data_IF_784721307792
#
_entry.id   IF_784721307792
#
_cell.length_a   1.000
_cell.length_b   1.000
_cell.length_c   1.000
_cell.angle_alpha   90.00
_cell.angle_beta   90.00
_cell.angle_gamma   90.00
#
_symmetry.space_group_name_H-M   'P 1'
#
loop_
_entity.id
_entity.type
_entity.pdbx_description
1 polymer ?
#
# COMPACT_ATOMS: atom_id res chain seq x y z
N UNK A 1 -2.58 0.59 12.83
CA UNK A 1 -4.14 1.39 12.56
C UNK A 1 -4.61 -0.53 11.64
N UNK A 2 -5.31 -0.82 13.13
CA UNK A 2 -6.93 -2.11 11.92
C UNK A 2 -7.21 -1.63 10.81
N UNK A 3 -7.67 -2.57 9.80
CA UNK A 3 -8.74 -2.63 8.48
C UNK A 3 -9.82 -1.93 9.72
N UNK A 4 -10.53 -3.41 10.39
CA UNK A 4 -11.34 -2.98 11.73
C UNK A 4 -11.87 -1.07 12.29
N UNK A 5 -10.93 -0.88 12.85
CA UNK A 5 -10.70 0.12 12.93
C UNK A 5 -10.66 1.37 12.06
N UNK A 6 -10.02 1.37 10.83
CA UNK A 6 -10.45 2.00 9.99
C UNK A 6 -11.83 2.53 9.45
N UNK A 7 -12.44 0.71 8.86
CA UNK A 7 -13.62 0.95 8.99
C UNK A 7 -14.61 1.83 9.75
N UNK A 8 -14.79 1.47 11.50
CA UNK A 8 -15.29 2.16 12.36
C UNK A 8 -15.05 3.39 12.28
N UNK A 9 -14.20 3.91 12.07
CA UNK A 9 -13.76 5.67 11.53
C UNK A 9 -14.48 6.23 10.30
N UNK A 10 -14.63 5.47 9.23
CA UNK A 10 -15.63 5.38 8.04
C UNK A 10 -16.70 5.75 8.01
N UNK A 11 -17.71 4.68 8.48
CA UNK A 11 -18.66 4.10 8.81
C UNK A 11 -20.23 5.21 8.44
N UNK A 12 -19.53 6.33 9.28
CA UNK A 12 -20.35 7.30 9.74
C UNK A 12 -20.09 8.53 8.78
N UNK A 13 -19.34 8.57 7.95
CA UNK A 13 -18.88 9.40 6.48
C UNK A 13 -20.26 9.11 5.59
N UNK A 14 -20.35 9.70 4.48
CA UNK A 14 -21.22 9.78 3.45
C UNK A 14 -20.49 8.63 2.61
N UNK A 15 -21.07 7.70 1.81
CA UNK A 15 -20.79 6.89 1.00
C UNK A 15 -20.37 6.98 -0.35
N UNK A 16 -20.57 8.09 -0.96
CA UNK A 16 -19.60 9.13 -1.70
C UNK A 16 -19.12 10.29 -1.46
N UNK A 17 -18.55 10.16 -0.28
CA UNK A 17 -17.19 11.10 0.01
C UNK A 17 -15.88 10.20 -1.04
N UNK A 18 -14.95 11.11 -1.09
CA UNK A 18 -13.72 10.60 -1.68
C UNK A 18 -12.86 10.78 -0.25
N UNK A 19 -11.84 9.51 -0.64
CA UNK A 19 -10.42 9.45 0.50
C UNK A 19 -9.56 9.75 -0.35
N UNK A 20 -8.90 10.60 0.75
CA UNK A 20 -7.26 11.56 0.32
C UNK A 20 -6.24 10.67 1.51
N UNK A 21 -5.01 10.92 0.83
CA UNK A 21 -3.87 10.42 1.72
C UNK A 21 -3.59 11.91 2.16
N UNK A 22 -3.26 12.29 3.32
CA UNK A 22 -2.63 13.20 3.62
C UNK A 22 -1.09 13.44 4.20
N UNK A 23 0.11 13.94 4.16
CA UNK A 23 1.05 13.42 4.15
C UNK A 23 1.86 14.92 4.86
N UNK A 24 2.24 14.95 6.35
CA UNK A 24 2.15 16.13 7.28
C UNK A 24 3.38 15.49 7.33
N UNK A 25 4.44 16.53 6.87
CA UNK A 25 5.70 17.09 7.30
C UNK A 25 6.52 17.92 7.74
N UNK A 26 7.44 18.03 8.43
CA UNK A 26 8.05 19.71 8.72
C UNK A 26 8.60 19.96 7.99
N UNK A 27 8.52 21.29 7.50
CA UNK A 27 9.62 21.86 6.39
C UNK A 27 11.14 21.78 6.26
N UNK A 28 11.63 22.05 7.99
CA UNK A 28 12.58 21.58 8.47
C UNK A 28 13.05 21.41 9.66
N UNK A 29 14.14 21.17 10.26
CA UNK A 29 14.25 20.33 11.74
C UNK A 29 14.53 21.95 12.67
N UNK A 30 14.84 23.25 12.16
CA UNK A 30 15.61 23.97 12.35
C UNK A 30 14.66 25.12 12.15
N UNK A 31 13.62 25.10 11.15
CA UNK A 31 12.61 25.99 11.09
C UNK A 31 10.91 25.98 11.45
N UNK A 32 11.05 26.11 13.05
CA UNK A 32 9.65 25.42 13.86
C UNK A 32 8.00 25.75 13.29
N UNK A 33 8.39 26.52 12.14
CA UNK A 33 6.82 27.27 12.05
C UNK A 33 6.65 26.87 10.63
N UNK A 34 6.86 26.47 9.77
CA UNK A 34 6.15 25.61 8.28
C UNK A 34 6.05 24.50 8.62
N UNK A 35 4.79 24.19 8.58
CA UNK A 35 4.27 22.54 8.60
C UNK A 35 3.87 22.39 6.99
N UNK A 36 4.29 21.38 6.29
CA UNK A 36 3.75 21.37 4.96
C UNK A 36 2.59 20.34 4.67
N UNK A 37 1.70 19.95 4.07
CA UNK A 37 0.55 18.78 3.78
C UNK A 37 0.51 18.65 2.64
N UNK A 38 1.46 17.58 2.35
CA UNK A 38 1.00 16.92 1.00
C UNK A 38 -0.17 16.14 0.62
N UNK A 39 -1.58 16.55 -0.27
CA UNK A 39 -1.91 15.84 -0.35
C UNK A 39 -2.69 14.74 -1.55
N UNK A 40 -2.61 13.42 -1.64
CA UNK A 40 -2.95 13.05 -2.99
C UNK A 40 -4.45 11.80 -2.63
N UNK A 41 -4.57 11.72 -4.18
CA UNK A 41 -5.71 10.71 -4.13
C UNK A 41 -5.62 9.33 -4.04
N UNK A 42 -5.90 8.57 -3.27
CA UNK A 42 -5.90 6.96 -2.85
C UNK A 42 -6.84 6.38 -4.23
N UNK A 43 -5.51 5.49 -5.09
CA UNK A 43 -5.54 5.41 -6.32
C UNK A 43 -5.63 3.91 -6.84
N UNK A 44 -5.18 2.99 -5.17
CA UNK A 44 -5.02 1.71 -5.14
C UNK A 44 -4.22 1.10 -3.61
N UNK A 45 -4.77 -0.22 -3.74
CA UNK A 45 -4.81 -0.81 -2.40
C UNK A 45 -4.15 -1.82 -2.62
N UNK A 46 -2.91 -2.37 -1.70
CA UNK A 46 -2.59 -3.45 -1.60
C UNK A 46 -2.02 -4.36 -0.56
N UNK A 47 -2.16 -5.52 -0.32
CA UNK A 47 -1.94 -6.20 1.17
C UNK A 47 -0.27 -6.27 0.57
N UNK A 48 0.53 -6.07 1.51
CA UNK A 48 1.65 -6.02 2.10
C UNK A 48 2.10 -7.11 3.03
N UNK A 49 2.73 -8.20 2.70
CA UNK A 49 3.51 -9.25 3.86
C UNK A 49 5.01 -8.80 4.15
N UNK A 50 5.41 -8.38 4.75
CA UNK A 50 6.59 -8.13 5.23
C UNK A 50 7.36 -9.40 6.12
N UNK A 51 8.49 -10.08 5.78
CA UNK A 51 8.88 -11.06 6.46
C UNK A 51 10.38 -10.45 7.88
N UNK A 52 10.01 -10.57 8.85
CA UNK A 52 10.91 -10.18 9.93
C UNK A 52 12.02 -10.66 9.29
N UNK A 53 13.37 -10.30 10.35
CA UNK A 53 15.01 -10.22 10.11
C UNK A 53 15.33 -12.19 10.45
N UNK A 54 14.35 -12.71 11.13
CA UNK A 54 14.38 -13.83 11.27
C UNK A 54 13.86 -14.82 10.51
N UNK A 55 13.10 -14.13 9.12
CA UNK A 55 11.85 -15.25 8.36
C UNK A 55 10.88 -15.30 8.31
N UNK A 56 10.45 -14.65 9.85
CA UNK A 56 8.77 -15.33 9.70
C UNK A 56 7.79 -14.47 9.12
N UNK A 57 6.51 -14.93 8.68
CA UNK A 57 5.65 -13.95 8.17
C UNK A 57 5.46 -12.90 9.21
N UNK A 58 5.23 -11.55 8.76
CA UNK A 58 4.77 -10.77 9.59
C UNK A 58 3.28 -10.70 9.47
N UNK A 59 2.65 -9.79 10.52
CA UNK A 59 1.42 -9.65 10.47
C UNK A 59 0.67 -8.72 8.76
N UNK A 60 -0.62 -9.29 8.34
CA UNK A 60 -0.35 -8.48 6.78
C UNK A 60 -0.84 -7.06 7.09
N UNK A 61 -0.59 -6.63 6.32
CA UNK A 61 -0.40 -4.61 6.64
C UNK A 61 -0.93 -4.20 5.35
N UNK A 62 -2.39 -3.49 5.02
CA UNK A 62 -2.89 -3.07 3.64
C UNK A 62 -2.28 -1.85 3.86
N UNK A 63 -1.81 -1.60 2.41
CA UNK A 63 -1.13 -0.15 2.14
C UNK A 63 -2.39 0.50 1.43
N UNK A 64 -2.17 1.65 1.84
CA UNK A 64 -3.20 3.32 0.32
C UNK A 64 -2.37 3.65 -0.43
N UNK A 65 -2.35 3.23 -1.89
CA UNK A 65 -1.52 4.04 -2.64
C UNK A 65 -1.90 5.26 -2.98
N UNK A 66 -1.54 6.49 -3.02
CA UNK A 66 -1.47 7.58 -3.46
C UNK A 66 -0.65 8.30 -3.77
N UNK A 67 0.15 9.36 -4.77
CA UNK A 67 0.96 10.18 -5.43
C UNK A 67 0.29 10.81 -6.59
N UNK A 68 1.82 11.41 -7.10
CA UNK A 68 1.38 11.66 -9.02
C UNK A 68 1.18 10.07 -9.88
N UNK A 69 -0.06 10.75 -10.43
CA UNK A 69 -0.79 9.58 -11.31
C UNK A 69 -0.02 8.69 -11.93
N UNK A 70 1.17 9.14 -13.05
CA UNK A 70 1.78 8.53 -13.76
C UNK A 70 3.41 7.65 -12.73
N UNK A 71 3.35 8.10 -11.76
CA UNK A 71 4.30 7.45 -10.28
C UNK A 71 3.22 6.22 -10.42
N UNK A 72 2.05 6.35 -9.51
CA UNK A 72 1.21 5.62 -9.02
C UNK A 72 0.59 4.57 -10.06
N UNK A 73 0.30 4.79 -11.47
CA UNK A 73 0.46 3.98 -12.31
C UNK A 73 1.45 2.83 -12.75
N UNK A 74 2.59 3.55 -12.93
CA UNK A 74 3.98 2.58 -13.00
C UNK A 74 4.34 1.96 -11.93
N UNK A 75 4.61 2.37 -10.69
CA UNK A 75 4.39 1.41 -9.63
C UNK A 75 3.18 0.05 -9.63
N UNK A 76 1.70 0.43 -9.61
CA UNK A 76 0.71 -0.81 -9.81
C UNK A 76 1.22 -1.64 -10.95
N UNK A 77 1.13 -1.24 -11.88
CA UNK A 77 1.70 -2.10 -12.90
C UNK A 77 3.19 -2.82 -12.55
N UNK A 78 3.90 -2.25 -12.50
CA UNK A 78 5.59 -3.21 -11.99
C UNK A 78 5.10 -4.23 -10.23
N UNK A 79 4.01 -3.81 -9.44
CA UNK A 79 4.00 -4.90 -8.37
C UNK A 79 3.27 -6.28 -9.06
N UNK A 80 2.08 -5.77 -9.85
CA UNK A 80 1.33 -6.98 -10.76
C UNK A 80 2.00 -7.92 -11.70
N UNK A 81 3.15 -7.22 -11.98
CA UNK A 81 3.97 -8.12 -13.03
C UNK A 81 5.28 -9.11 -12.02
N UNK A 82 5.55 -8.80 -10.96
CA UNK A 82 6.26 -9.43 -9.87
C UNK A 82 5.43 -10.45 -9.12
N UNK A 83 3.90 -10.29 -9.11
CA UNK A 83 3.31 -11.02 -8.47
C UNK A 83 2.62 -12.62 -9.60
N UNK A 84 2.62 -12.14 -10.90
CA UNK A 84 2.85 -12.71 -11.83
C UNK A 84 3.65 -14.08 -12.07
N UNK A 85 5.26 -13.39 -11.82
CA UNK A 85 6.30 -14.47 -12.17
C UNK A 85 5.99 -15.53 -10.41
N UNK A 86 5.70 -15.22 -10.11
CA UNK A 86 5.52 -16.03 -8.48
C UNK A 86 4.64 -17.29 -8.27
N UNK A 87 3.80 -17.03 -9.32
CA UNK A 87 2.43 -18.76 -10.10
C UNK A 87 3.39 -19.61 -10.82
N UNK A 88 4.30 -19.33 -11.40
CA UNK A 88 4.88 -20.01 -12.59
C UNK A 88 6.13 -21.20 -12.12
N UNK A 89 5.90 -21.22 -10.99
CA UNK A 89 7.02 -22.65 -9.91
C UNK A 89 5.84 -23.94 -9.71
N UNK A 90 4.69 -23.49 -10.25
CA UNK A 90 4.10 -25.21 -9.86
C UNK A 90 3.18 -26.16 -11.14
N UNK A 91 4.56 -26.95 -11.96
CA UNK A 91 4.33 -27.67 -12.34
C UNK A 91 5.01 -28.87 -13.41
N UNK A 92 6.76 -28.44 -12.86
CA UNK A 92 7.38 -29.87 -13.67
C UNK A 92 7.56 -30.91 -12.89
N UNK A 93 6.79 -32.27 -12.71
CA UNK A 93 7.06 -33.39 -12.14
C UNK A 93 6.54 -34.67 -12.90
N UNK A 94 6.46 -34.56 -14.42
CA UNK A 94 5.65 -35.89 -14.93
C UNK A 94 6.44 -36.65 -14.83
N UNK A 95 6.20 -38.03 -14.27
CA UNK A 95 6.74 -39.31 -13.70
C UNK A 95 7.65 -39.72 -15.37
N UNK A 96 8.42 -40.48 -15.01
CA UNK A 96 9.51 -41.79 -15.57
C UNK A 96 8.86 -42.74 -15.31
N UNK A 97 8.27 -43.65 -16.45
CA UNK A 97 8.19 -45.27 -15.90
C UNK A 97 8.23 -45.68 -18.01
#
# INVERSE_FOLDING_TARGET
MRVSELIDMLKDQPPDAEVELAIVAPVNEDDDDDITVDRYSVEGMLPWHDTDDDGNEEELVIWLVGGEDDDVEAFLDAIEEQQHDHDHDHGDGHHHH
#
